data_IF_897095567515
#
_entry.id   IF_897095567515
#
_cell.length_a   1.000
_cell.length_b   1.000
_cell.length_c   1.000
_cell.angle_alpha   90.00
_cell.angle_beta   90.00
_cell.angle_gamma   90.00
#
_symmetry.space_group_name_H-M   'P 1'
#
loop_
_entity.id
_entity.type
_entity.pdbx_description
1 polymer ?
#
# COMPACT_ATOMS: atom_id res chain seq x y z
N UNK A 1 25.62 32.14 -40.87
CA UNK A 1 25.33 30.31 -40.41
C UNK A 1 25.96 30.24 -38.49
N UNK A 2 25.14 31.17 -37.45
CA UNK A 2 25.68 30.90 -36.27
C UNK A 2 24.87 30.28 -35.71
N UNK A 3 25.72 28.73 -35.04
CA UNK A 3 25.47 27.63 -34.60
C UNK A 3 24.75 27.83 -33.03
N UNK A 4 23.67 28.26 -32.77
CA UNK A 4 23.25 28.55 -31.31
C UNK A 4 23.45 27.51 -30.63
N UNK A 5 24.68 27.16 -30.03
CA UNK A 5 25.20 26.24 -28.31
C UNK A 5 23.77 26.69 -27.69
N UNK A 6 23.17 26.30 -26.86
CA UNK A 6 22.37 26.41 -25.74
C UNK A 6 23.31 27.22 -24.78
N UNK A 7 22.63 28.36 -23.91
CA UNK A 7 23.93 28.68 -22.81
C UNK A 7 24.27 27.77 -21.94
N UNK A 8 25.23 27.81 -21.02
CA UNK A 8 25.96 25.96 -20.45
C UNK A 8 24.90 25.84 -19.48
N UNK A 9 23.70 26.41 -19.12
CA UNK A 9 23.21 26.27 -17.77
C UNK A 9 21.51 25.38 -18.55
N UNK A 10 21.35 25.34 -19.73
CA UNK A 10 20.37 24.79 -20.70
C UNK A 10 21.06 23.50 -21.50
N UNK A 11 22.44 23.02 -21.41
CA UNK A 11 23.15 22.36 -21.68
C UNK A 11 22.87 21.28 -20.50
N UNK A 12 23.64 21.91 -19.20
CA UNK A 12 23.47 21.10 -18.08
C UNK A 12 21.85 20.08 -17.88
N UNK A 13 20.83 21.40 -18.38
CA UNK A 13 19.66 21.05 -17.73
C UNK A 13 19.40 19.65 -18.47
N UNK A 14 19.83 19.44 -20.22
CA UNK A 14 19.81 18.46 -21.05
C UNK A 14 20.72 17.47 -20.58
N UNK A 15 21.92 17.59 -20.18
CA UNK A 15 22.64 16.32 -19.54
C UNK A 15 22.27 16.15 -18.17
N UNK A 16 21.11 16.36 -17.28
CA UNK A 16 20.68 15.68 -16.49
C UNK A 16 19.28 15.31 -16.81
N UNK A 17 18.74 15.71 -17.68
CA UNK A 17 17.29 15.15 -18.29
C UNK A 17 17.69 13.75 -18.98
N UNK A 18 18.67 13.60 -19.93
CA UNK A 18 19.34 12.51 -20.67
C UNK A 18 20.19 11.45 -19.16
N UNK A 19 20.58 12.01 -18.40
CA UNK A 19 21.01 10.86 -17.78
C UNK A 19 19.55 10.09 -16.91
N UNK A 20 19.05 10.92 -16.59
CA UNK A 20 17.84 10.58 -15.70
C UNK A 20 17.17 9.12 -16.90
N UNK A 21 16.24 9.99 -17.68
CA UNK A 21 15.84 9.57 -18.64
C UNK A 21 16.57 7.94 -19.12
N UNK A 22 17.99 7.49 -19.71
CA UNK A 22 18.71 6.35 -19.21
C UNK A 22 18.63 5.44 -18.19
N UNK A 23 18.87 6.22 -16.87
CA UNK A 23 18.76 5.59 -15.85
C UNK A 23 17.67 4.26 -15.59
N UNK A 24 16.57 5.24 -16.14
CA UNK A 24 15.28 5.01 -15.51
C UNK A 24 15.21 4.08 -16.73
N UNK A 25 15.04 3.94 -17.71
CA UNK A 25 15.07 3.06 -18.80
C UNK A 25 15.89 1.82 -18.99
N UNK A 26 17.33 1.77 -18.71
CA UNK A 26 17.84 0.67 -17.79
C UNK A 26 17.83 0.25 -16.84
N UNK A 27 16.81 0.40 -15.77
CA UNK A 27 16.40 0.06 -14.58
C UNK A 27 14.87 -0.54 -15.13
N UNK A 28 14.18 -0.36 -15.82
CA UNK A 28 12.72 -0.77 -16.55
C UNK A 28 13.01 -1.79 -16.86
N UNK A 29 14.01 -1.86 -18.15
CA UNK A 29 15.01 -2.52 -19.11
C UNK A 29 15.10 -4.14 -18.04
N UNK A 30 15.94 -3.82 -17.42
CA UNK A 30 16.56 -4.93 -16.55
C UNK A 30 15.48 -5.69 -15.61
N UNK A 31 14.26 -4.96 -14.90
CA UNK A 31 12.81 -5.69 -14.26
C UNK A 31 12.37 -5.90 -15.37
N UNK A 32 12.12 -5.88 -16.85
CA UNK A 32 11.51 -6.87 -18.01
C UNK A 32 12.14 -7.70 -18.18
N UNK A 33 13.62 -7.77 -18.09
CA UNK A 33 14.30 -8.96 -17.94
C UNK A 33 14.41 -9.98 -17.60
N UNK A 34 14.16 -9.35 -16.41
CA UNK A 34 14.14 -10.46 -14.82
C UNK A 34 12.93 -11.09 -15.16
N UNK A 35 12.00 -10.22 -15.13
CA UNK A 35 10.89 -10.88 -14.85
C UNK A 35 10.43 -11.71 -16.32
N UNK A 36 11.10 -11.33 -17.41
CA UNK A 36 10.79 -12.47 -18.66
C UNK A 36 11.73 -13.86 -18.57
N UNK A 37 12.75 -13.76 -17.77
CA UNK A 37 13.65 -14.87 -17.61
C UNK A 37 13.09 -15.42 -16.40
N UNK A 38 12.11 -14.59 -15.31
CA UNK A 38 11.83 -15.44 -14.32
C UNK A 38 10.81 -16.72 -14.85
N UNK A 39 9.75 -15.98 -15.77
CA UNK A 39 8.91 -16.73 -16.17
C UNK A 39 9.41 -18.03 -17.37
N UNK A 40 10.62 -17.69 -18.60
CA UNK A 40 10.56 -18.61 -19.14
C UNK A 40 11.40 -19.77 -18.21
N UNK A 41 11.56 -19.48 -16.85
CA UNK A 41 12.66 -20.06 -15.89
C UNK A 41 11.44 -21.32 -15.50
N UNK A 42 10.45 -21.31 -15.03
CA UNK A 42 9.34 -22.49 -14.91
C UNK A 42 9.31 -23.27 -15.73
N UNK A 43 9.74 -22.89 -17.15
CA UNK A 43 9.73 -24.14 -18.10
C UNK A 43 11.02 -25.05 -18.73
N UNK A 44 12.15 -24.91 -18.09
CA UNK A 44 13.46 -25.35 -18.24
C UNK A 44 14.39 -25.40 -16.90
N UNK A 45 14.98 -27.10 -16.80
CA UNK A 45 15.66 -27.35 -15.72
C UNK A 45 17.17 -27.54 -16.52
N UNK A 46 17.97 -26.64 -17.38
CA UNK A 46 19.45 -26.87 -17.97
C UNK A 46 19.57 -25.43 -17.67
N UNK A 47 20.92 -25.27 -16.77
CA UNK A 47 21.51 -23.54 -16.59
C UNK A 47 22.34 -23.43 -17.82
N UNK A 48 22.78 -24.02 -18.66
CA UNK A 48 23.14 -23.56 -20.27
C UNK A 48 21.95 -23.05 -21.15
N UNK A 49 20.50 -23.27 -21.00
CA UNK A 49 19.70 -23.70 -21.67
C UNK A 49 19.00 -21.80 -21.04
N UNK A 50 19.24 -21.70 -19.51
CA UNK A 50 18.73 -20.55 -18.90
C UNK A 50 19.66 -19.44 -19.38
N UNK A 51 21.21 -19.75 -18.94
CA UNK A 51 21.65 -18.75 -20.11
C UNK A 51 21.77 -17.89 -20.92
N UNK A 52 21.58 -18.59 -22.14
CA UNK A 52 21.26 -18.56 -23.71
C UNK A 52 20.01 -17.62 -23.60
N UNK A 53 19.08 -18.14 -22.89
CA UNK A 53 17.74 -16.96 -22.68
C UNK A 53 18.11 -15.86 -22.49
N UNK A 54 18.89 -16.06 -20.97
CA UNK A 54 19.31 -14.87 -20.54
C UNK A 54 19.44 -13.46 -21.32
N UNK A 55 20.52 -14.26 -22.19
CA UNK A 55 21.22 -13.58 -23.21
C UNK A 55 20.43 -12.55 -23.91
N UNK A 56 19.68 -13.79 -24.90
CA UNK A 56 18.46 -13.19 -25.48
C UNK A 56 17.65 -11.93 -25.19
N UNK A 57 17.23 -12.32 -24.08
CA UNK A 57 15.99 -11.67 -23.51
C UNK A 57 16.63 -10.39 -23.19
N UNK A 58 18.05 -10.20 -22.29
CA UNK A 58 18.92 -8.90 -22.29
C UNK A 58 18.74 -8.27 -23.45
N UNK A 59 19.40 -8.74 -24.79
CA UNK A 59 19.50 -8.15 -26.22
C UNK A 59 17.91 -7.91 -26.38
N UNK A 60 17.08 -8.02 -26.45
CA UNK A 60 15.51 -7.84 -26.75
C UNK A 60 14.86 -6.31 -25.91
N UNK A 61 15.44 -6.44 -24.64
CA UNK A 61 15.56 -4.90 -23.92
C UNK A 61 16.31 -4.14 -23.69
N UNK A 62 17.02 -4.26 -24.60
CA UNK A 62 18.68 -3.19 -24.65
C UNK A 62 17.97 -1.53 -24.93
N UNK A 63 18.75 -1.05 -24.10
CA UNK A 63 18.05 0.52 -24.52
C UNK A 63 18.96 1.01 -25.85
N UNK A 64 17.80 1.73 -26.76
CA UNK A 64 18.32 2.94 -27.61
C UNK A 64 18.82 4.00 -27.32
N UNK A 65 20.35 4.08 -26.31
CA UNK A 65 20.65 5.40 -26.03
C UNK A 65 21.03 6.41 -26.68
N UNK A 66 21.24 5.93 -28.41
CA UNK A 66 21.43 6.97 -28.83
C UNK A 66 19.86 7.88 -29.38
N UNK A 67 18.88 7.09 -29.34
CA UNK A 67 17.38 7.50 -29.10
C UNK A 67 17.88 8.46 -28.06
N UNK A 68 17.87 8.77 -27.31
CA UNK A 68 17.78 9.16 -26.01
C UNK A 68 18.93 10.60 -26.17
N UNK A 69 19.86 10.49 -26.25
CA UNK A 69 21.24 11.19 -26.79
C UNK A 69 20.48 12.29 -27.67
N UNK A 70 20.01 12.21 -28.69
CA UNK A 70 19.96 12.95 -30.03
C UNK A 70 18.76 13.79 -29.08
N UNK A 71 17.47 13.72 -28.52
CA UNK A 71 16.31 14.13 -27.81
C UNK A 71 15.85 13.99 -26.48
N UNK A 72 16.51 14.13 -25.48
CA UNK A 72 16.38 13.81 -23.90
C UNK A 72 14.59 14.40 -23.43
N UNK A 73 14.62 15.55 -24.01
CA UNK A 73 12.93 15.93 -23.73
C UNK A 73 12.46 15.35 -24.94
N UNK A 74 11.99 14.61 -25.51
CA UNK A 74 10.82 13.76 -26.21
C UNK A 74 11.24 12.81 -25.64
N UNK A 75 12.58 12.00 -25.21
CA UNK A 75 12.55 10.76 -24.77
C UNK A 75 11.43 10.36 -22.98
N UNK A 76 11.98 11.89 -22.42
CA UNK A 76 11.23 11.78 -21.08
C UNK A 76 9.26 12.61 -21.65
N UNK A 77 9.14 12.81 -22.49
CA UNK A 77 7.70 13.26 -22.90
C UNK A 77 6.81 11.75 -23.22
N UNK A 78 8.09 10.92 -23.65
CA UNK A 78 7.39 9.90 -24.74
C UNK A 78 7.38 9.14 -22.98
N UNK A 79 8.43 9.13 -22.24
CA UNK A 79 8.19 8.07 -20.86
C UNK A 79 7.14 8.32 -20.15
N UNK A 80 6.42 9.76 -20.00
CA UNK A 80 5.68 10.00 -19.26
C UNK A 80 3.97 9.47 -19.61
N UNK A 81 3.97 9.69 -20.99
CA UNK A 81 2.99 9.35 -21.82
C UNK A 81 2.90 7.82 -21.85
N UNK A 82 3.55 7.44 -21.65
CA UNK A 82 3.51 5.75 -21.41
C UNK A 82 3.46 5.95 -19.91
N UNK A 83 3.72 6.37 -18.85
CA UNK A 83 3.34 6.21 -17.96
C UNK A 83 1.54 6.62 -17.36
N UNK A 84 1.35 7.53 -18.30
CA UNK A 84 0.37 8.08 -18.02
C UNK A 84 -1.02 6.86 -18.83
N UNK A 85 -0.33 6.46 -19.93
CA UNK A 85 -1.08 5.43 -20.15
C UNK A 85 -1.04 3.79 -19.88
N UNK A 86 0.03 3.75 -18.81
CA UNK A 86 -0.03 2.49 -18.44
C UNK A 86 -0.66 2.60 -17.11
N UNK A 87 -0.74 4.35 -16.22
CA UNK A 87 -1.66 4.28 -15.27
C UNK A 87 -2.93 4.42 -15.61
N UNK A 88 -3.29 4.66 -16.54
CA UNK A 88 -5.16 4.46 -16.85
C UNK A 88 -5.65 3.57 -17.32
N UNK A 89 -4.15 2.06 -17.68
CA UNK A 89 -4.87 0.71 -17.90
C UNK A 89 -5.32 -0.29 -16.50
N UNK A 90 -3.87 0.66 -15.73
CA UNK A 90 -4.06 -0.21 -14.20
C UNK A 90 -4.96 0.98 -13.13
N UNK A 91 -5.72 1.30 -13.96
CA UNK A 91 -6.87 2.23 -13.56
C UNK A 91 -5.61 3.44 -12.20
N UNK A 92 -4.94 3.88 -12.00
CA UNK A 92 -3.90 4.54 -11.10
C UNK A 92 -4.16 5.78 -11.83
N UNK A 93 -4.81 6.08 -12.84
CA UNK A 93 -4.96 7.72 -13.51
C UNK A 93 -6.24 7.99 -13.07
N UNK A 94 -6.22 9.29 -11.89
CA UNK A 94 -6.63 10.07 -11.54
C UNK A 94 -7.49 11.38 -12.30
N UNK A 95 -7.90 10.38 -13.42
CA UNK A 95 -9.00 11.72 -14.31
C UNK A 95 -10.34 11.00 -13.74
N UNK A 96 -10.44 12.38 -12.31
CA UNK A 96 -11.91 12.21 -11.79
C UNK A 96 -11.81 12.86 -10.45
N UNK A 97 -11.91 14.26 -10.32
CA UNK A 97 -12.24 14.65 -8.53
C UNK A 97 -12.20 13.52 -7.99
N UNK A 98 -11.34 13.42 -7.24
CA UNK A 98 -11.12 12.33 -5.79
C UNK A 98 -12.83 12.74 -5.12
N UNK A 99 -13.14 11.95 -4.92
CA UNK A 99 -14.72 11.81 -4.39
C UNK A 99 -14.00 12.25 -2.65
N UNK A 100 -14.67 13.29 -1.97
CA UNK A 100 -14.78 13.51 -0.44
C UNK A 100 -14.22 12.37 -0.24
N UNK A 101 -15.13 11.38 -0.43
CA UNK A 101 -14.91 9.96 0.59
C UNK A 101 -13.85 9.00 0.32
N UNK A 102 -13.31 9.31 -1.02
CA UNK A 102 -11.87 8.83 -1.41
C UNK A 102 -10.49 9.65 -0.63
N UNK A 103 -10.93 10.51 -0.22
CA UNK A 103 -9.97 11.84 0.50
C UNK A 103 -9.79 11.07 1.82
N UNK A 104 -11.47 11.21 2.08
CA UNK A 104 -12.02 10.85 3.48
C UNK A 104 -10.75 9.23 3.67
N UNK A 105 -10.76 7.95 2.75
CA UNK A 105 -10.22 6.76 3.28
C UNK A 105 -8.85 6.85 2.94
N UNK A 106 -7.99 7.71 2.29
CA UNK A 106 -7.19 7.77 2.08
C UNK A 106 -6.61 8.03 3.60
N UNK A 107 -7.09 9.31 4.08
CA UNK A 107 -6.91 9.45 5.50
C UNK A 107 -6.77 8.43 6.68
N UNK A 108 -8.15 7.90 6.47
CA UNK A 108 -8.72 6.69 7.29
C UNK A 108 -7.21 5.48 7.08
N UNK A 109 -6.54 5.34 6.14
CA UNK A 109 -5.69 4.38 5.73
C UNK A 109 -4.76 4.81 5.73
N UNK A 110 -4.11 5.91 5.83
CA UNK A 110 -2.89 6.24 6.53
C UNK A 110 -2.71 6.39 8.11
N UNK A 111 -3.59 6.61 8.95
CA UNK A 111 -3.81 6.64 10.43
C UNK A 111 -3.90 5.16 10.82
N UNK A 112 -4.32 4.12 9.96
CA UNK A 112 -4.43 2.83 10.44
C UNK A 112 -2.67 2.18 10.61
N UNK A 113 -1.93 2.78 8.94
CA UNK A 113 -1.04 2.34 9.39
C UNK A 113 0.23 3.12 10.34
N UNK A 114 -0.29 4.47 10.54
CA UNK A 114 0.40 5.21 11.46
C UNK A 114 0.01 4.66 13.47
N UNK A 115 -1.13 3.84 13.40
CA UNK A 115 -1.03 3.12 14.39
C UNK A 115 -0.89 1.68 14.17
N UNK A 116 -0.62 1.18 13.73
CA UNK A 116 0.47 -0.34 13.35
C UNK A 116 1.71 -0.06 13.35
N UNK A 117 2.52 1.20 12.71
CA UNK A 117 3.50 1.59 13.10
C UNK A 117 3.95 1.62 14.99
N UNK A 118 3.05 2.73 15.20
CA UNK A 118 3.39 3.07 16.80
C UNK A 118 3.68 1.96 17.43
N UNK A 119 2.79 1.14 17.19
CA UNK A 119 2.61 -0.18 17.98
C UNK A 119 3.47 -1.15 17.91
N UNK A 120 3.88 -1.28 16.79
CA UNK A 120 4.90 -1.73 16.27
C UNK A 120 6.33 -1.26 16.82
N UNK A 121 6.43 -0.04 16.92
CA UNK A 121 7.55 0.93 18.17
C UNK A 121 7.23 0.44 19.56
N UNK A 122 6.45 0.63 19.57
CA UNK A 122 6.43 0.11 21.61
C UNK A 122 6.89 -1.52 21.31
N UNK A 123 6.12 -2.55 20.69
CA UNK A 123 6.84 -3.48 21.09
C UNK A 123 8.08 -3.59 20.72
N UNK A 124 8.89 -3.00 19.80
CA UNK A 124 10.40 -2.94 19.89
C UNK A 124 11.28 -2.79 20.95
N UNK A 125 10.18 -1.26 21.23
CA UNK A 125 11.04 -0.13 22.50
C UNK A 125 10.91 -1.81 23.44
N UNK A 126 9.28 -2.51 23.98
CA UNK A 126 9.87 -3.84 25.25
C UNK A 126 10.51 -4.70 24.83
N UNK A 127 10.61 -5.06 23.94
CA UNK A 127 11.99 -5.96 23.32
C UNK A 127 13.33 -5.89 23.75
N UNK A 128 13.58 -4.81 23.48
CA UNK A 128 14.97 -3.81 23.72
C UNK A 128 15.52 -3.49 25.35
N UNK A 129 14.23 -3.13 25.64
CA UNK A 129 14.89 -3.30 27.37
C UNK A 129 14.66 -4.02 27.98
N UNK A 130 14.02 -5.12 27.63
CA UNK A 130 14.06 -6.44 28.22
C UNK A 130 13.43 -6.57 30.11
N UNK A 131 11.73 -6.04 29.68
CA UNK A 131 11.12 -5.28 30.91
C UNK A 131 10.63 -6.70 31.84
N UNK A 132 10.43 -6.78 33.22
CA UNK A 132 9.85 -7.88 33.42
C UNK A 132 7.95 -7.95 32.87
N UNK A 133 7.64 -8.80 32.94
CA UNK A 133 6.26 -9.15 32.51
C UNK A 133 5.50 -8.48 32.95
N UNK A 134 5.35 -7.89 33.85
CA UNK A 134 4.50 -6.51 34.48
C UNK A 134 4.81 -5.44 34.37
N UNK A 135 5.75 -5.01 33.63
CA UNK A 135 6.21 -3.55 33.18
C UNK A 135 5.93 -3.91 31.85
N UNK A 136 6.69 -4.54 31.19
CA UNK A 136 6.27 -5.16 29.66
C UNK A 136 4.63 -4.94 29.58
N UNK A 137 3.79 -5.44 30.27
CA UNK A 137 2.60 -5.60 29.92
C UNK A 137 1.38 -4.36 30.32
N UNK A 138 2.27 -3.30 31.30
CA UNK A 138 2.02 -2.14 31.11
C UNK A 138 2.28 -1.06 29.98
N UNK A 139 3.56 -0.85 29.87
CA UNK A 139 3.87 -0.32 28.10
C UNK A 139 2.95 -1.05 27.22
N UNK A 140 2.59 -1.85 27.04
CA UNK A 140 2.36 -2.16 25.93
C UNK A 140 0.16 -2.06 26.17
N UNK A 141 0.24 -1.46 27.27
CA UNK A 141 -1.04 -1.12 28.06
C UNK A 141 -1.13 0.08 27.39
N UNK A 142 0.11 1.42 27.88
CA UNK A 142 -0.08 2.49 27.75
C UNK A 142 0.29 2.44 26.80
N UNK A 143 1.04 2.10 25.31
CA UNK A 143 0.98 2.13 23.92
C UNK A 143 -0.38 1.80 23.44
N UNK A 144 -0.73 0.60 23.40
CA UNK A 144 -2.41 0.55 23.02
C UNK A 144 -3.44 1.63 23.46
N UNK A 145 -3.31 2.24 24.55
CA UNK A 145 -4.69 3.33 24.35
C UNK A 145 -4.19 4.48 24.15
N UNK A 146 -2.63 4.95 23.56
CA UNK A 146 -2.10 5.99 22.75
C UNK A 146 -2.78 5.98 21.46
N UNK A 147 -2.52 4.30 21.17
CA UNK A 147 -2.68 4.01 19.70
C UNK A 147 -4.22 4.14 19.34
N UNK A 148 -4.92 3.63 20.18
CA UNK A 148 -6.23 3.54 19.95
C UNK A 148 -7.36 4.93 20.32
N UNK A 149 -6.57 5.78 20.80
CA UNK A 149 -7.12 7.37 21.35
C UNK A 149 -7.58 8.20 19.65
N UNK A 150 -5.78 8.18 18.96
CA UNK A 150 -5.67 8.20 17.36
C UNK A 150 -7.19 8.21 16.41
N UNK A 151 -7.63 6.22 17.03
CA UNK A 151 -8.58 6.26 15.64
C UNK A 151 -9.84 6.43 16.59
N UNK A 152 -10.10 6.98 17.50
CA UNK A 152 -11.31 7.50 17.87
C UNK A 152 -11.43 9.07 17.38
N UNK A 153 -10.56 9.86 17.10
CA UNK A 153 -10.41 11.40 16.70
C UNK A 153 -11.15 10.90 15.40
N UNK A 154 -11.59 9.88 14.38
CA UNK A 154 -12.17 10.18 13.10
C UNK A 154 -12.90 8.49 12.69
N UNK A 155 -13.77 8.26 14.02
CA UNK A 155 -14.24 7.23 14.15
C UNK A 155 -15.81 8.27 14.05
N UNK A 156 -16.95 7.17 13.35
CA UNK A 156 -17.95 6.83 13.66
C UNK A 156 -18.71 6.30 14.18
N UNK A 157 -19.22 6.99 15.51
CA UNK A 157 -19.89 6.79 16.51
C UNK A 157 -21.01 5.44 16.23
N UNK A 158 -21.70 5.63 15.41
CA UNK A 158 -22.55 5.30 14.92
C UNK A 158 -22.37 3.91 14.56
N UNK A 159 -21.14 3.62 13.67
CA UNK A 159 -20.42 2.55 12.73
C UNK A 159 -20.19 1.47 14.16
N UNK A 160 -19.28 2.17 15.04
CA UNK A 160 -18.57 2.14 16.35
C UNK A 160 -19.57 1.41 16.58
N UNK A 161 -20.50 1.52 17.09
CA UNK A 161 -21.67 0.59 18.24
C UNK A 161 -22.28 -0.31 17.42
N UNK A 162 -22.42 -0.29 16.45
CA UNK A 162 -23.25 -1.35 15.56
C UNK A 162 -22.00 -2.92 15.83
N UNK A 163 -20.53 -2.17 15.30
CA UNK A 163 -19.26 -3.08 15.88
C UNK A 163 -19.68 -3.55 16.77
N UNK A 164 -19.50 -2.88 18.00
CA UNK A 164 -19.40 -3.14 19.39
C UNK A 164 -20.61 -4.35 19.53
N UNK A 165 -21.72 -4.65 19.02
CA UNK A 165 -22.64 -5.11 19.17
C UNK A 165 -22.58 -6.64 18.46
N UNK A 166 -21.45 -6.78 16.86
CA UNK A 166 -21.20 -7.52 16.82
C UNK A 166 -21.35 -9.08 16.32
N UNK A 167 -22.63 -8.55 15.59
CA UNK A 167 -23.20 -9.73 14.79
C UNK A 167 -23.36 -9.43 13.55
N UNK A 168 -22.11 -9.70 12.41
CA UNK A 168 -22.02 -9.72 11.32
C UNK A 168 -22.98 -10.31 10.42
N UNK A 169 -23.73 -10.11 9.70
CA UNK A 169 -24.71 -11.21 8.93
C UNK A 169 -24.34 -11.25 7.53
N UNK A 170 -24.10 -9.90 7.09
CA UNK A 170 -23.32 -10.66 5.67
C UNK A 170 -21.88 -9.85 5.25
N UNK A 171 -20.91 -10.30 4.38
CA UNK A 171 -20.12 -9.24 4.01
C UNK A 171 -20.29 -9.09 2.16
N UNK A 172 -19.86 -8.41 1.54
CA UNK A 172 -20.22 -7.92 0.44
C UNK A 172 -19.12 -7.13 0.16
N UNK A 173 -18.48 -7.32 -1.07
CA UNK A 173 -17.27 -6.26 -2.00
C UNK A 173 -18.23 -5.81 -3.04
N UNK A 174 -17.87 -4.42 -2.74
CA UNK A 174 -18.10 -3.33 -3.67
C UNK A 174 -16.49 -3.03 -4.57
N UNK A 175 -16.91 -2.89 -6.34
CA UNK A 175 -15.66 -3.08 -6.86
C UNK A 175 -15.59 -1.31 -6.80
N UNK A 176 -14.12 -0.82 -6.54
CA UNK A 176 -14.17 0.48 -6.68
C UNK A 176 -13.28 0.75 -7.93
N UNK A 177 -13.13 1.58 -8.52
CA UNK A 177 -12.51 2.56 -9.78
C UNK A 177 -10.80 2.63 -9.10
N UNK A 178 -10.32 2.18 -9.81
CA UNK A 178 -8.67 2.04 -9.29
C UNK A 178 -7.95 1.21 -8.43
N UNK A 179 -8.66 0.37 -7.81
CA UNK A 179 -8.12 -0.20 -6.76
C UNK A 179 -9.26 -1.38 -6.35
N UNK A 180 -8.36 -2.15 -4.90
CA UNK A 180 -9.22 -3.17 -4.77
C UNK A 180 -10.54 -2.90 -4.61
N UNK A 181 -11.81 -3.91 -4.49
CA UNK A 181 -13.06 -4.01 -3.82
C UNK A 181 -13.36 -3.96 -2.46
N UNK A 182 -13.71 -2.66 -1.62
CA UNK A 182 -14.27 -2.61 -0.99
C UNK A 182 -15.09 -3.51 -0.02
N UNK A 183 -14.76 -4.26 0.86
CA UNK A 183 -15.31 -4.98 1.67
C UNK A 183 -16.19 -4.18 2.84
N UNK A 184 -17.36 -4.55 2.15
CA UNK A 184 -19.21 -3.90 3.15
C UNK A 184 -19.57 -5.15 3.95
N UNK A 185 -19.93 -5.00 5.40
CA UNK A 185 -20.17 -5.84 6.68
C UNK A 185 -21.77 -5.30 6.82
N UNK A 186 -22.66 -5.94 6.47
CA UNK A 186 -23.75 -5.75 7.01
C UNK A 186 -24.18 -6.21 8.54
N UNK A 187 -23.74 -5.31 9.36
CA UNK A 187 -23.97 -5.81 11.04
C UNK A 187 -25.29 -5.45 11.74
N UNK A 188 -25.63 -6.15 12.31
CA UNK A 188 -26.53 -5.98 13.37
C UNK A 188 -26.52 -4.66 14.55
N UNK A 189 -27.16 -3.75 14.11
CA UNK A 189 -26.98 -2.47 14.79
C UNK A 189 -28.06 -2.30 16.10
N UNK A 190 -28.64 -3.18 16.47
CA UNK A 190 -29.45 -3.84 17.30
C UNK A 190 -31.49 -3.05 16.73
N UNK A 191 -32.05 -3.79 18.38
CA UNK A 191 -33.69 -3.49 18.10
C UNK A 191 -33.99 -2.24 17.37
N UNK A 192 -33.44 -1.05 17.38
CA UNK A 192 -34.31 0.39 17.03
C UNK A 192 -33.30 1.34 15.74
N UNK A 193 -31.93 0.28 15.44
CA UNK A 193 -31.52 0.50 14.20
C UNK A 193 -31.86 -0.58 13.00
N UNK A 194 -31.79 -1.74 13.32
CA UNK A 194 -31.80 -2.51 12.65
C UNK A 194 -30.44 -2.95 11.71
N UNK A 195 -30.35 -3.47 10.60
CA UNK A 195 -29.25 -3.87 9.74
C UNK A 195 -28.45 -2.45 9.41
N UNK A 196 -27.18 -2.44 9.65
CA UNK A 196 -26.30 -1.38 8.95
C UNK A 196 -25.37 -1.72 8.22
N UNK A 197 -25.00 -0.91 7.27
CA UNK A 197 -23.78 -1.55 6.31
C UNK A 197 -22.82 -0.58 6.50
N UNK A 198 -21.40 -1.03 6.80
CA UNK A 198 -20.38 -0.46 7.25
C UNK A 198 -19.05 -0.90 6.23
N UNK A 199 -17.89 -0.28 6.31
CA UNK A 199 -16.57 -0.31 5.77
C UNK A 199 -16.37 -1.59 6.89
N UNK A 200 -15.55 -2.70 6.27
CA UNK A 200 -15.14 -3.53 6.89
C UNK A 200 -13.72 -3.10 7.46
N UNK A 201 -12.70 -2.44 6.73
CA UNK A 201 -11.74 -2.31 7.53
C UNK A 201 -11.65 -0.65 7.59
N UNK A 202 -12.16 -0.52 9.03
CA UNK A 202 -12.65 0.81 9.53
C UNK A 202 -12.03 1.10 11.02
N UNK A 203 -11.95 2.39 11.38
CA UNK A 203 -11.31 2.42 12.75
C UNK A 203 -12.13 2.02 13.51
N UNK A 204 -13.85 2.28 13.82
CA UNK A 204 -14.25 1.54 14.17
C UNK A 204 -14.80 0.45 14.23
N UNK A 205 -14.18 -0.35 13.50
CA UNK A 205 -14.51 -2.36 14.08
C UNK A 205 -12.95 -2.70 15.12
N UNK A 206 -11.91 -2.01 14.72
CA UNK A 206 -10.79 -1.95 15.48
C UNK A 206 -10.86 -1.75 17.42
N UNK A 207 -11.50 -0.35 16.86
CA UNK A 207 -12.16 0.30 18.74
C UNK A 207 -12.78 -0.69 18.54
N UNK A 208 -13.94 -1.15 18.31
CA UNK A 208 -14.76 -2.51 18.84
C UNK A 208 -14.26 -3.47 19.26
N UNK A 209 -13.05 -3.87 18.50
CA UNK A 209 -12.66 -5.37 19.21
C UNK A 209 -11.49 -4.99 19.94
N UNK A 210 -10.84 -3.87 20.47
CA UNK A 210 -10.15 -3.67 21.52
C UNK A 210 -11.10 -3.71 22.73
N UNK A 211 -12.45 -2.50 22.83
CA UNK A 211 -13.76 -2.60 23.19
C UNK A 211 -13.73 -4.15 23.87
N UNK A 212 -13.98 -4.98 23.19
CA UNK A 212 -14.45 -6.19 23.28
C UNK A 212 -13.57 -7.16 24.23
N UNK A 213 -12.31 -7.21 23.16
CA UNK A 213 -11.31 -7.91 24.40
C UNK A 213 -10.77 -7.46 25.44
N UNK A 214 -10.57 -6.07 25.52
CA UNK A 214 -10.64 -5.29 26.75
C UNK A 214 -11.28 -6.02 28.45
N UNK A 215 -12.94 -5.68 27.73
CA UNK A 215 -13.99 -5.62 28.55
C UNK A 215 -14.02 -7.33 28.61
N UNK A 216 -13.25 -8.32 28.08
CA UNK A 216 -13.02 -9.73 28.12
C UNK A 216 -12.25 -10.27 29.44
N UNK A 217 -11.70 -9.08 29.64
CA UNK A 217 -10.23 -9.27 30.29
C UNK A 217 -9.19 -9.50 29.90
N UNK A 218 -9.26 -9.42 28.44
CA UNK A 218 -8.06 -10.18 28.05
C UNK A 218 -6.77 -9.23 28.12
N UNK A 219 -5.62 -9.94 28.37
CA UNK A 219 -4.38 -9.12 28.07
C UNK A 219 -3.65 -8.10 27.26
N UNK A 220 -3.42 -7.03 27.94
CA UNK A 220 -3.14 -6.05 26.59
C UNK A 220 -2.50 -6.19 25.58
N UNK A 221 -0.95 -6.98 26.15
CA UNK A 221 -0.29 -7.79 25.01
C UNK A 221 -0.98 -8.69 23.72
N UNK A 222 -1.98 -9.47 24.31
CA UNK A 222 -3.11 -10.67 23.35
C UNK A 222 -3.59 -9.71 22.16
N UNK A 223 -4.04 -8.11 23.40
CA UNK A 223 -4.78 -7.56 22.13
C UNK A 223 -4.46 -6.65 21.25
N UNK A 224 -3.02 -6.39 21.70
CA UNK A 224 -1.88 -5.78 20.91
C UNK A 224 -1.51 -6.56 19.66
N UNK A 225 -1.34 -7.97 20.18
CA UNK A 225 -0.89 -8.74 19.05
C UNK A 225 -1.75 -9.04 17.74
N UNK A 226 -3.06 -9.47 18.55
CA UNK A 226 -4.17 -9.54 17.91
C UNK A 226 -4.47 -8.04 17.25
N UNK A 227 -4.54 -7.01 17.13
CA UNK A 227 -4.77 -5.73 16.71
C UNK A 227 -3.63 -5.58 15.65
N UNK A 228 -2.46 -5.48 15.79
CA UNK A 228 -1.26 -6.04 14.78
C UNK A 228 -1.60 -6.76 14.06
N UNK A 229 -2.04 -8.21 14.36
CA UNK A 229 -2.56 -8.99 13.19
C UNK A 229 -3.36 -8.34 12.01
N UNK A 230 -4.64 -7.83 12.80
CA UNK A 230 -5.98 -7.29 12.12
C UNK A 230 -5.06 -6.06 10.99
N UNK A 231 -4.50 -5.30 11.69
CA UNK A 231 -3.94 -3.93 10.89
C UNK A 231 -2.40 -4.43 10.23
N UNK A 232 -2.30 -5.56 9.81
CA UNK A 232 -1.09 -6.13 9.41
C UNK A 232 -1.71 -6.70 7.50
N UNK A 233 -1.03 -6.43 6.69
CA UNK A 233 -1.48 -7.22 5.47
C UNK A 233 -2.14 -8.70 5.69
N UNK A 234 -1.60 -9.75 6.61
CA UNK A 234 -2.75 -10.29 6.56
C UNK A 234 -4.26 -10.52 7.28
N UNK A 235 -4.46 -9.41 7.11
CA UNK A 235 -6.19 -8.93 7.48
C UNK A 235 -7.08 -9.80 6.11
N UNK A 236 -8.28 -10.46 6.28
CA UNK A 236 -8.59 -11.32 5.22
C UNK A 236 -8.98 -10.67 3.66
N UNK A 237 -8.34 -9.70 3.83
CA UNK A 237 -8.37 -8.81 2.37
C UNK A 237 -7.89 -9.06 0.80
N UNK A 238 -6.84 -10.35 1.02
CA UNK A 238 -6.90 -10.81 -0.07
C UNK A 238 -8.27 -11.24 -0.80
N UNK A 239 -8.71 -11.41 -0.78
CA UNK A 239 -9.95 -10.79 -1.94
C UNK A 239 -9.68 -9.34 -2.75
N UNK A 240 -9.12 -8.46 -2.54
CA UNK A 240 -8.63 -7.13 -3.25
C UNK A 240 -7.37 -7.26 -3.75
N UNK A 241 -6.37 -8.58 -3.89
CA UNK A 241 -4.98 -8.26 -4.77
C UNK A 241 -5.65 -10.08 -5.96
N UNK A 242 -6.55 -9.55 -6.43
CA UNK A 242 -6.64 -10.56 -8.00
C UNK A 242 -7.29 -9.79 -8.74
#
# INVERSE_FOLDING_TARGET
>A
MGLDRPPAREQLELDVVREVVLARRRLDSLVLSALTLGAELIEHTSARAVATAAVRILAQHAVDEGEVARDPRRALRADLARDRERARRIGLSADGTETEQERRRQRQTDLLCEVRSDLLAVVAKCRKFRFDQVTFADEIAQGLCAATDKLVVEADMVAYHAWQRGMVLKLSEEPVRGGPPRVMATVDAGPDRGQLTVEWDSCERRLALVARMARAGVSPVIICDRLLADLSVSSPLRYSER
#
